data_IF_341159562984
#
_entry.id   IF_341159562984
#
_cell.length_a   1.000
_cell.length_b   1.000
_cell.length_c   1.000
_cell.angle_alpha   90.00
_cell.angle_beta   90.00
_cell.angle_gamma   90.00
#
_symmetry.space_group_name_H-M   'P 1'
#
loop_
_entity.id
_entity.type
_entity.pdbx_description
1 polymer ?
#
# COMPACT_ATOMS: atom_id res chain seq x y z
N UNK A 1 15.60 5.65 27.17
CA UNK A 1 14.64 5.22 28.65
C UNK A 1 13.39 4.74 28.18
N UNK A 2 13.33 3.05 29.08
CA UNK A 2 12.03 2.76 28.82
C UNK A 2 11.40 2.33 29.80
N UNK A 3 10.06 2.91 30.76
CA UNK A 3 9.53 2.26 31.47
C UNK A 3 8.28 1.73 31.08
N UNK A 4 7.43 2.12 30.38
CA UNK A 4 6.35 1.41 29.90
C UNK A 4 5.69 0.89 28.13
N UNK A 5 6.93 1.75 27.83
CA UNK A 5 6.06 1.82 26.09
C UNK A 5 6.77 0.64 25.37
N UNK A 6 7.61 -0.11 25.49
CA UNK A 6 7.94 -1.48 25.09
C UNK A 6 8.84 -2.48 25.38
N UNK A 7 8.08 -3.75 25.53
CA UNK A 7 8.42 -4.66 26.38
C UNK A 7 9.18 -5.62 25.28
N UNK A 8 9.86 -6.78 26.25
CA UNK A 8 10.53 -7.68 25.66
C UNK A 8 9.83 -8.70 25.56
N UNK A 9 10.31 -10.02 24.89
CA UNK A 9 9.92 -11.17 24.65
C UNK A 9 9.34 -11.60 26.33
N UNK A 10 9.85 -11.53 27.78
CA UNK A 10 9.61 -12.13 28.20
C UNK A 10 8.61 -10.65 29.30
N UNK A 11 7.87 -9.76 28.55
CA UNK A 11 7.35 -8.71 29.34
C UNK A 11 8.05 -7.69 30.00
N UNK A 12 9.23 -7.53 30.30
CA UNK A 12 9.82 -6.55 31.04
C UNK A 12 10.31 -5.51 29.74
N UNK A 13 10.43 -4.39 30.56
CA UNK A 13 10.67 -2.99 30.09
C UNK A 13 12.06 -2.55 30.41
N UNK A 14 12.57 -2.78 29.68
CA UNK A 14 14.20 -2.54 29.69
C UNK A 14 14.45 -1.35 28.59
N UNK A 15 15.85 -0.68 29.06
CA UNK A 15 16.24 0.38 28.01
C UNK A 15 17.13 -0.65 26.66
N UNK A 16 17.05 -0.25 25.42
CA UNK A 16 17.32 -0.51 24.64
C UNK A 16 18.04 0.01 23.40
N UNK A 17 19.10 -0.31 22.76
CA UNK A 17 19.88 0.06 21.74
C UNK A 17 19.10 -0.52 20.08
N UNK A 18 19.18 0.21 19.63
CA UNK A 18 19.28 0.03 18.05
C UNK A 18 20.09 0.09 16.93
N UNK A 19 20.52 -0.66 16.24
CA UNK A 19 21.08 -0.56 15.00
C UNK A 19 20.96 -1.26 13.94
N UNK A 20 20.88 0.41 12.64
CA UNK A 20 20.16 0.39 11.74
C UNK A 20 20.90 0.18 10.35
N UNK A 21 20.71 -0.91 9.86
CA UNK A 21 21.80 -1.32 8.49
C UNK A 21 21.49 -0.77 7.38
N UNK A 22 22.04 0.46 7.05
CA UNK A 22 22.09 1.83 6.30
C UNK A 22 22.74 1.25 4.80
N UNK A 23 23.09 0.43 4.63
CA UNK A 23 23.39 -0.66 3.06
C UNK A 23 22.51 -1.61 2.42
N UNK A 24 22.91 -1.02 1.22
CA UNK A 24 21.76 -2.31 0.42
C UNK A 24 22.17 -4.08 0.50
N UNK A 25 22.97 -4.00 1.01
CA UNK A 25 23.49 -5.81 1.43
C UNK A 25 22.79 -6.26 3.12
N UNK A 26 23.26 -7.59 3.05
CA UNK A 26 22.73 -8.04 4.49
C UNK A 26 24.17 -7.30 5.54
N UNK A 27 24.44 -6.86 6.74
CA UNK A 27 25.59 -7.01 7.17
C UNK A 27 25.10 -8.14 8.61
N UNK A 28 25.64 -8.80 8.47
CA UNK A 28 26.24 -9.38 10.06
C UNK A 28 26.78 -9.25 11.19
N UNK A 29 25.80 -9.16 12.31
CA UNK A 29 26.32 -8.14 13.43
C UNK A 29 27.16 -9.39 14.19
N UNK A 30 26.95 -10.96 14.12
CA UNK A 30 27.94 -12.12 14.39
C UNK A 30 28.81 -11.84 14.69
N UNK A 31 29.58 -11.93 15.75
CA UNK A 31 31.24 -12.14 16.11
C UNK A 31 31.29 -10.16 16.31
N UNK A 32 30.51 -9.40 16.18
CA UNK A 32 30.42 -7.80 16.83
C UNK A 32 30.41 -7.90 18.34
N UNK A 33 31.12 -6.33 18.68
CA UNK A 33 30.84 -6.17 20.13
C UNK A 33 30.31 -5.27 20.25
N UNK A 34 29.48 -4.52 21.38
CA UNK A 34 28.97 -3.60 21.81
C UNK A 34 29.34 -2.97 22.74
N UNK A 35 30.19 -2.19 23.01
CA UNK A 35 30.70 -1.39 23.94
C UNK A 35 30.32 -0.69 25.07
N UNK A 36 29.87 -0.38 26.38
CA UNK A 36 29.43 0.89 27.02
C UNK A 36 30.08 1.05 27.97
N UNK A 37 29.86 2.56 28.27
CA UNK A 37 30.57 2.81 29.33
C UNK A 37 29.82 4.29 30.24
N UNK A 38 29.77 4.81 31.50
CA UNK A 38 28.62 5.17 32.04
C UNK A 38 29.60 6.51 32.62
N UNK A 39 31.07 5.97 33.33
CA UNK A 39 32.09 6.01 33.86
C UNK A 39 33.42 6.18 33.43
N UNK A 40 34.44 7.65 33.69
CA UNK A 40 35.66 6.93 32.91
C UNK A 40 36.41 6.06 33.60
N UNK A 41 36.53 5.15 32.94
CA UNK A 41 37.49 3.86 33.29
C UNK A 41 36.44 2.44 33.40
N UNK A 42 34.97 2.57 33.52
CA UNK A 42 34.28 1.66 33.82
C UNK A 42 33.85 1.35 32.22
N UNK A 43 34.36 -0.25 31.31
CA UNK A 43 34.10 -0.39 30.15
C UNK A 43 32.95 -1.91 30.43
N UNK A 44 32.07 -1.39 30.34
CA UNK A 44 31.37 -3.40 29.27
C UNK A 44 31.47 -3.82 28.28
N UNK A 45 31.80 -4.99 27.85
CA UNK A 45 31.95 -5.19 26.38
C UNK A 45 30.94 -6.61 26.27
N UNK A 46 29.89 -6.08 25.96
CA UNK A 46 29.44 -7.50 25.59
C UNK A 46 29.33 -8.13 23.30
N UNK A 47 29.85 -9.25 23.58
CA UNK A 47 30.10 -9.68 22.53
C UNK A 47 29.00 -10.16 22.07
N UNK A 48 28.74 -10.08 20.89
CA UNK A 48 27.90 -10.85 20.06
C UNK A 48 27.39 -12.05 19.34
N UNK A 49 26.71 -13.04 19.88
CA UNK A 49 27.40 -15.23 19.41
C UNK A 49 27.09 -14.85 18.53
N UNK A 50 28.30 -15.80 18.09
CA UNK A 50 27.56 -16.33 16.48
C UNK A 50 26.94 -17.61 16.45
N UNK A 51 25.97 -18.24 15.45
CA UNK A 51 25.02 -18.92 15.42
C UNK A 51 23.64 -18.19 15.25
N UNK A 52 23.35 -17.20 15.73
CA UNK A 52 21.67 -16.93 15.47
C UNK A 52 21.23 -16.00 14.48
N UNK A 53 20.57 -16.83 13.65
CA UNK A 53 20.56 -16.15 12.18
C UNK A 53 19.79 -14.94 11.90
N UNK A 54 19.33 -14.41 13.07
CA UNK A 54 18.57 -12.65 13.55
C UNK A 54 19.86 -11.92 13.61
N UNK A 55 20.95 -12.44 13.74
CA UNK A 55 22.12 -11.09 13.81
C UNK A 55 22.34 -10.98 11.93
N UNK A 56 21.61 -11.92 10.69
CA UNK A 56 22.01 -11.12 10.08
C UNK A 56 21.07 -10.20 9.40
N UNK A 57 20.91 -8.80 9.75
CA UNK A 57 20.62 -7.63 9.26
C UNK A 57 20.40 -7.11 7.87
N UNK A 58 19.18 -7.74 7.15
CA UNK A 58 18.86 -7.28 5.94
C UNK A 58 18.94 -5.94 5.83
N UNK A 59 18.68 -5.48 4.75
CA UNK A 59 19.00 -4.17 4.24
C UNK A 59 18.41 -3.01 4.38
N UNK A 60 18.31 -2.03 4.98
CA UNK A 60 17.54 -1.24 5.57
C UNK A 60 16.03 -1.50 6.41
N UNK A 61 17.13 -2.35 7.53
CA UNK A 61 16.68 -2.93 8.54
C UNK A 61 16.95 -3.15 9.52
N UNK A 62 16.19 -3.35 11.30
CA UNK A 62 17.14 -2.53 12.39
C UNK A 62 17.27 -3.98 13.13
N UNK A 63 18.24 -4.13 14.00
CA UNK A 63 18.46 -5.05 15.36
C UNK A 63 18.72 -4.59 16.40
N UNK A 64 17.83 -4.95 17.25
CA UNK A 64 17.27 -4.16 18.90
C UNK A 64 18.13 -4.87 19.46
N UNK A 65 18.82 -4.51 20.51
CA UNK A 65 19.65 -4.81 22.04
C UNK A 65 18.93 -4.09 23.19
N UNK A 66 18.36 -5.14 24.04
CA UNK A 66 17.94 -4.66 25.11
C UNK A 66 19.09 -5.05 26.41
N UNK A 67 19.36 -4.12 26.78
CA UNK A 67 20.07 -3.44 27.95
C UNK A 67 19.88 -3.46 29.29
N UNK A 68 19.72 -5.08 29.49
CA UNK A 68 18.83 -5.45 30.96
C UNK A 68 19.86 -6.27 31.72
N UNK A 69 21.23 -6.11 31.44
CA UNK A 69 21.93 -6.61 31.79
C UNK A 69 21.70 -8.60 32.31
N UNK A 70 21.14 -9.45 31.20
CA UNK A 70 20.71 -10.98 31.71
C UNK A 70 20.82 -11.27 29.78
N UNK A 71 22.24 -11.38 29.79
CA UNK A 71 22.38 -11.85 28.17
C UNK A 71 22.41 -13.38 28.07
N UNK A 72 21.87 -14.15 29.48
CA UNK A 72 21.39 -15.50 29.58
C UNK A 72 19.73 -15.78 28.94
N UNK A 73 19.32 -14.67 28.78
CA UNK A 73 17.54 -14.39 27.81
C UNK A 73 17.89 -14.69 26.34
N UNK A 74 19.20 -14.56 25.81
CA UNK A 74 19.39 -14.72 24.27
C UNK A 74 20.73 -13.44 23.67
N UNK A 75 20.33 -13.46 22.74
CA UNK A 75 21.40 -12.73 21.68
C UNK A 75 21.56 -11.59 21.73
N UNK A 76 20.39 -11.32 22.19
CA UNK A 76 20.10 -9.47 21.66
C UNK A 76 19.38 -9.08 23.77
N UNK A 77 19.83 -9.70 24.38
CA UNK A 77 20.17 -8.92 25.32
C UNK A 77 21.42 -8.93 26.00
N UNK A 78 21.77 -7.93 26.38
CA UNK A 78 23.25 -7.02 26.66
C UNK A 78 23.85 -8.09 28.63
N UNK A 79 25.18 -7.79 28.61
CA UNK A 79 25.63 -8.11 29.88
C UNK A 79 25.75 -6.56 30.69
N UNK A 80 25.07 -5.74 30.40
CA UNK A 80 25.08 -4.16 30.62
C UNK A 80 23.79 -3.26 30.83
N UNK A 81 23.36 -2.73 31.88
CA UNK A 81 22.44 -1.80 31.70
C UNK A 81 22.64 -0.29 31.67
N UNK A 82 22.01 0.42 30.69
CA UNK A 82 22.33 1.88 30.27
C UNK A 82 21.83 2.25 31.61
N UNK A 83 22.55 3.65 32.08
CA UNK A 83 22.60 4.58 33.46
C UNK A 83 21.41 5.82 33.06
N UNK A 84 20.70 6.32 33.56
CA UNK A 84 19.59 6.95 33.43
C UNK A 84 19.84 8.23 33.56
N UNK A 85 20.85 8.26 34.99
CA UNK A 85 21.24 9.26 35.95
C UNK A 85 22.62 10.00 34.70
N UNK A 86 23.60 9.11 34.59
CA UNK A 86 24.78 9.50 33.63
C UNK A 86 24.78 9.49 32.40
N UNK A 87 25.70 10.29 31.93
CA UNK A 87 26.15 10.08 30.83
C UNK A 87 27.09 8.91 30.02
N UNK A 88 25.62 8.33 29.30
CA UNK A 88 26.09 7.13 28.58
C UNK A 88 27.56 7.20 26.97
N UNK A 89 28.08 6.43 27.11
CA UNK A 89 28.75 6.11 25.56
C UNK A 89 28.64 4.59 25.38
N UNK A 90 28.22 4.52 23.85
CA UNK A 90 28.07 3.16 23.17
C UNK A 90 28.41 3.21 22.23
N UNK A 91 29.43 2.00 21.74
CA UNK A 91 30.46 2.04 21.01
C UNK A 91 29.91 0.33 19.88
N UNK A 92 29.93 0.59 18.71
CA UNK A 92 29.85 -0.95 17.91
C UNK A 92 31.30 -0.58 17.46
N UNK A 93 31.81 -1.99 17.58
CA UNK A 93 32.80 -2.81 16.66
C UNK A 93 32.78 -3.51 15.80
N UNK A 94 33.26 -3.84 14.97
CA UNK A 94 33.31 -5.08 13.77
C UNK A 94 34.27 -6.34 14.78
N UNK A 95 34.18 -7.68 14.46
CA UNK A 95 34.58 -8.65 14.69
C UNK A 95 36.08 -8.58 14.71
N UNK A 96 37.07 -7.72 13.97
CA UNK A 96 38.30 -6.97 14.03
C UNK A 96 38.72 -6.17 14.91
N UNK A 97 37.68 -5.69 15.76
CA UNK A 97 37.86 -4.71 17.06
C UNK A 97 38.07 -3.41 16.22
N UNK A 98 37.56 -3.05 15.18
CA UNK A 98 37.80 -1.79 14.53
C UNK A 98 36.42 -1.03 14.63
N UNK A 99 36.12 0.09 15.14
CA UNK A 99 34.81 1.27 15.72
C UNK A 99 34.15 1.04 14.58
N UNK A 100 33.06 1.13 14.56
CA UNK A 100 32.29 1.22 13.12
C UNK A 100 31.01 2.79 13.08
N UNK A 101 30.68 2.49 14.80
CA UNK A 101 29.57 3.66 15.14
C UNK A 101 29.36 3.65 16.50
N UNK A 102 29.47 4.87 16.81
CA UNK A 102 29.36 5.41 18.46
C UNK A 102 28.40 6.44 18.81
N UNK A 103 28.17 6.37 19.79
CA UNK A 103 27.17 7.94 20.64
C UNK A 103 27.30 7.87 21.70
N UNK A 104 27.46 8.86 22.28
CA UNK A 104 27.37 9.72 23.95
C UNK A 104 26.06 9.76 23.93
N UNK A 105 25.40 9.45 24.57
CA UNK A 105 23.35 10.04 25.55
C UNK A 105 24.26 10.96 26.63
N UNK A 106 23.97 12.51 26.56
CA UNK A 106 24.23 12.81 27.77
C UNK A 106 23.19 12.66 28.85
N UNK A 107 23.88 13.43 30.01
CA UNK A 107 23.15 12.77 31.17
C UNK A 107 22.13 13.84 31.07
N UNK A 108 20.63 12.61 31.47
CA UNK A 108 19.54 13.67 32.53
C UNK A 108 18.58 14.13 31.05
N UNK A 109 19.40 13.94 29.77
CA UNK A 109 18.09 14.67 28.30
C UNK A 109 17.22 13.56 28.14
N UNK A 110 16.61 12.25 28.95
CA UNK A 110 15.79 11.55 28.45
C UNK A 110 14.85 11.22 29.59
N UNK A 111 13.72 11.53 29.39
CA UNK A 111 12.75 11.54 30.28
C UNK A 111 12.16 9.94 30.37
N UNK A 112 10.98 9.49 31.39
CA UNK A 112 10.57 8.28 31.08
C UNK A 112 9.85 8.10 29.60
N UNK A 113 10.09 6.90 29.03
CA UNK A 113 9.13 6.69 27.62
C UNK A 113 10.10 7.17 26.51
N UNK A 114 10.95 8.46 26.76
CA UNK A 114 12.07 8.47 25.54
C UNK A 114 13.05 8.06 25.01
N UNK A 115 13.08 7.99 23.55
CA UNK A 115 14.51 7.55 22.80
C UNK A 115 15.21 8.80 22.50
N UNK A 116 16.67 8.30 22.72
CA UNK A 116 17.32 9.53 22.08
C UNK A 116 18.26 8.93 20.55
N UNK A 117 17.45 9.21 18.87
CA UNK A 117 17.49 8.86 18.06
C UNK A 117 18.04 9.74 17.17
N UNK A 118 18.85 9.24 15.74
CA UNK A 118 18.47 9.95 14.74
C UNK A 118 17.53 10.65 14.27
N UNK A 119 17.51 11.98 13.40
CA UNK A 119 16.40 12.86 13.37
C UNK A 119 15.76 11.73 12.42
N UNK A 120 16.23 10.87 11.11
CA UNK A 120 16.51 9.95 10.13
C UNK A 120 16.92 8.91 10.11
N UNK A 121 16.77 7.41 9.86
CA UNK A 121 17.98 6.65 9.48
C UNK A 121 19.30 6.82 8.68
N UNK A 122 20.08 6.72 9.05
CA UNK A 122 21.93 6.75 8.66
C UNK A 122 22.01 8.69 8.69
N UNK A 123 21.03 9.48 9.31
CA UNK A 123 21.25 10.51 9.44
C UNK A 123 22.61 11.01 10.95
N UNK A 124 23.66 12.09 10.22
CA UNK A 124 24.71 12.36 11.63
C UNK A 124 23.48 12.92 12.76
N UNK A 125 22.56 13.85 12.38
CA UNK A 125 22.04 14.52 13.59
C UNK A 125 20.97 13.03 14.38
N UNK A 126 21.19 14.37 15.59
CA UNK A 126 20.48 13.37 16.89
C UNK A 126 19.39 14.16 17.79
N UNK A 127 18.31 13.81 18.09
CA UNK A 127 17.32 14.19 18.67
C UNK A 127 16.90 13.52 20.04
N UNK A 128 15.88 13.97 20.75
CA UNK A 128 15.13 13.40 21.50
C UNK A 128 13.59 13.26 21.00
N UNK A 129 13.34 11.55 21.10
CA UNK A 129 11.97 11.26 20.13
C UNK A 129 10.89 10.74 21.66
N UNK A 130 9.61 10.83 21.54
CA UNK A 130 8.72 10.82 22.67
C UNK A 130 8.33 11.47 23.27
N UNK A 131 8.47 13.21 22.66
CA UNK A 131 8.17 14.94 23.80
C UNK A 131 6.68 14.94 23.47
N UNK A 132 6.98 15.05 21.71
CA UNK A 132 5.90 15.32 21.23
C UNK A 132 5.05 14.54 20.13
N UNK A 133 3.69 14.23 19.99
CA UNK A 133 3.02 13.41 19.26
C UNK A 133 3.54 13.06 17.57
N UNK A 134 4.28 14.10 17.30
CA UNK A 134 4.75 14.29 15.86
C UNK A 134 6.34 13.22 16.06
N UNK A 135 6.93 13.42 17.01
CA UNK A 135 8.28 12.53 17.66
C UNK A 135 7.95 11.60 18.35
N UNK A 136 7.68 10.39 17.66
CA UNK A 136 7.00 9.25 19.28
C UNK A 136 8.53 8.39 18.70
N UNK A 137 8.84 7.62 19.98
CA UNK A 137 9.46 6.43 20.15
C UNK A 137 9.01 5.52 18.72
N UNK A 138 10.13 5.27 17.71
CA UNK A 138 9.80 3.90 16.59
C UNK A 138 10.90 2.89 17.04
N UNK A 139 10.30 1.96 18.18
CA UNK A 139 11.34 0.64 18.01
C UNK A 139 11.32 -0.11 17.16
N UNK A 140 12.39 -0.48 16.53
CA UNK A 140 12.23 -2.13 15.36
C UNK A 140 11.85 -0.79 13.85
N UNK A 141 11.76 -0.18 14.32
CA UNK A 141 11.12 0.79 12.72
C UNK A 141 11.67 2.30 12.14
N UNK A 142 11.60 2.69 11.38
CA UNK A 142 12.49 3.85 10.56
C UNK A 142 12.14 5.26 11.26
N UNK A 143 13.12 5.59 11.70
CA UNK A 143 13.21 6.66 13.06
C UNK A 143 12.45 8.11 12.24
N UNK A 144 12.11 8.10 10.70
CA UNK A 144 10.94 9.18 10.50
C UNK A 144 9.98 8.58 9.86
N UNK A 145 8.64 8.05 10.92
CA UNK A 145 8.03 7.38 9.69
C UNK A 145 6.95 8.42 8.60
N UNK A 146 6.97 8.36 7.76
CA UNK A 146 6.17 8.92 6.59
C UNK A 146 4.49 8.84 6.98
N UNK A 147 3.93 8.71 7.78
CA UNK A 147 2.53 8.67 7.94
C UNK A 147 1.79 9.61 7.56
N UNK A 148 2.51 10.54 6.99
CA UNK A 148 1.75 11.58 5.81
C UNK A 148 1.98 11.67 4.68
N UNK A 149 1.25 11.41 3.87
CA UNK A 149 1.31 11.47 2.36
C UNK A 149 1.60 12.71 1.81
N UNK A 150 2.86 13.09 1.77
CA UNK A 150 3.50 14.54 1.21
C UNK A 150 1.86 14.96 0.13
N UNK A 151 1.40 14.35 -0.53
CA UNK A 151 0.51 14.65 -1.65
C UNK A 151 -0.50 14.60 -0.82
N UNK A 152 -1.31 13.86 -0.27
CA UNK A 152 -2.06 13.90 0.76
C UNK A 152 -2.69 15.22 1.71
N UNK A 153 -1.58 15.76 2.32
CA UNK A 153 -0.89 17.13 3.13
C UNK A 153 -1.12 18.13 1.90
N UNK A 154 -0.33 18.32 1.02
CA UNK A 154 -0.91 19.22 -0.42
C UNK A 154 -2.17 19.16 -0.76
N UNK A 155 -2.86 18.15 -0.76
CA UNK A 155 -4.17 17.86 -1.26
C UNK A 155 -5.16 18.63 -0.19
N UNK A 156 -5.05 18.26 1.20
CA UNK A 156 -5.77 18.88 2.26
C UNK A 156 -5.88 20.45 2.52
N UNK A 157 -4.42 21.05 2.21
CA UNK A 157 -4.21 22.05 2.02
C UNK A 157 -4.79 22.92 0.95
N UNK A 158 -5.34 21.98 -0.23
CA UNK A 158 -5.71 23.08 -0.89
C UNK A 158 -7.27 22.64 -1.46
N UNK A 159 -7.70 21.69 -0.75
CA UNK A 159 -8.70 20.64 -1.16
C UNK A 159 -9.41 20.66 -0.08
N UNK A 160 -9.78 20.60 1.29
CA UNK A 160 -9.76 20.10 2.17
C UNK A 160 -11.63 19.99 2.22
N UNK A 161 -12.12 20.42 1.49
CA UNK A 161 -13.39 19.87 1.49
C UNK A 161 -13.61 19.11 -0.26
N UNK A 162 -12.89 18.29 -0.80
CA UNK A 162 -12.78 17.86 -1.90
C UNK A 162 -13.60 18.41 -3.45
N UNK A 163 -14.05 19.57 -3.28
CA UNK A 163 -14.84 20.40 -4.27
C UNK A 163 -13.74 20.09 -5.43
N UNK A 164 -12.80 20.59 -5.54
CA UNK A 164 -11.95 20.63 -6.48
C UNK A 164 -11.83 19.20 -7.00
N UNK A 165 -11.76 18.04 -6.22
CA UNK A 165 -11.35 16.83 -7.02
C UNK A 165 -12.70 16.23 -7.51
N UNK A 166 -13.91 16.64 -6.71
CA UNK A 166 -15.35 16.34 -7.52
C UNK A 166 -15.60 17.39 -9.20
N UNK A 167 -15.11 18.25 -9.38
CA UNK A 167 -15.08 19.02 -10.17
C UNK A 167 -14.13 18.46 -11.55
N UNK A 168 -13.41 18.12 -11.17
CA UNK A 168 -12.15 17.25 -11.76
C UNK A 168 -12.25 15.96 -12.23
N UNK A 169 -13.48 15.39 -11.54
CA UNK A 169 -13.68 13.95 -11.99
C UNK A 169 -14.71 13.93 -12.76
N UNK A 170 -15.85 15.10 -12.52
CA UNK A 170 -16.97 15.41 -13.32
C UNK A 170 -16.06 16.23 -14.52
N UNK A 171 -15.23 16.46 -14.61
CA UNK A 171 -14.89 17.54 -16.33
C UNK A 171 -14.22 16.47 -17.09
N UNK A 172 -13.89 15.21 -16.53
CA UNK A 172 -13.09 13.92 -17.21
C UNK A 172 -14.40 13.22 -18.06
N UNK A 173 -15.07 12.93 -17.11
CA UNK A 173 -16.43 12.26 -17.92
C UNK A 173 -17.09 13.12 -18.79
N UNK A 174 -17.60 14.64 -18.34
CA UNK A 174 -18.02 15.40 -19.60
C UNK A 174 -16.97 15.20 -20.67
N UNK A 175 -16.22 15.33 -20.57
CA UNK A 175 -15.01 16.05 -21.63
C UNK A 175 -14.99 14.31 -22.43
N UNK A 176 -14.57 13.22 -21.96
CA UNK A 176 -15.32 11.70 -22.68
C UNK A 176 -16.39 12.02 -23.24
N UNK A 177 -17.58 12.30 -22.69
CA UNK A 177 -18.53 12.69 -23.45
C UNK A 177 -18.86 13.12 -24.85
N UNK A 178 -18.23 14.76 -24.25
CA UNK A 178 -18.30 15.58 -25.47
C UNK A 178 -17.22 14.37 -26.84
N UNK A 179 -16.25 13.91 -26.67
CA UNK A 179 -15.12 13.90 -27.13
C UNK A 179 -15.95 12.11 -28.38
N UNK A 180 -17.49 11.43 -27.34
CA UNK A 180 -17.77 10.45 -27.82
C UNK A 180 -18.75 11.15 -28.68
N UNK A 181 -19.61 12.29 -28.63
CA UNK A 181 -20.39 12.94 -29.41
C UNK A 181 -19.89 13.62 -30.44
N UNK A 182 -18.89 13.93 -30.56
CA UNK A 182 -18.01 14.31 -31.99
C UNK A 182 -17.45 13.33 -32.74
N UNK A 183 -16.90 12.06 -31.91
CA UNK A 183 -16.85 10.99 -32.65
C UNK A 183 -18.13 10.35 -33.40
N UNK A 184 -19.21 10.22 -33.19
CA UNK A 184 -20.56 9.86 -33.51
C UNK A 184 -20.85 10.74 -34.82
N UNK A 185 -20.74 12.11 -34.45
CA UNK A 185 -21.18 13.08 -35.41
C UNK A 185 -20.44 13.15 -36.64
N UNK A 186 -18.91 12.36 -36.35
CA UNK A 186 -18.19 12.44 -37.61
C UNK A 186 -18.54 11.18 -38.48
N UNK A 187 -18.38 9.70 -37.45
CA UNK A 187 -18.76 8.71 -38.00
C UNK A 187 -19.94 8.66 -39.02
N UNK A 188 -21.09 9.08 -38.14
CA UNK A 188 -22.50 9.76 -38.88
C UNK A 188 -22.73 10.67 -40.06
N UNK A 189 -21.56 11.57 -40.16
CA UNK A 189 -21.86 12.43 -41.39
C UNK A 189 -20.79 11.66 -42.59
N UNK A 190 -19.85 11.24 -42.30
CA UNK A 190 -19.12 9.81 -43.09
C UNK A 190 -20.24 8.60 -43.86
N UNK A 191 -20.61 8.14 -42.95
CA UNK A 191 -21.85 7.15 -42.96
C UNK A 191 -22.53 7.60 -44.06
N UNK A 192 -23.32 8.60 -43.98
CA UNK A 192 -24.42 9.78 -44.55
C UNK A 192 -23.51 9.87 -46.19
N UNK A 193 -22.65 10.29 -45.82
CA UNK A 193 -21.80 10.30 -47.01
C UNK A 193 -21.36 8.97 -48.30
N UNK A 194 -21.30 8.22 -47.35
CA UNK A 194 -21.11 7.47 -48.18
C UNK A 194 -22.06 6.25 -48.95
N UNK A 195 -23.02 6.37 -48.02
CA UNK A 195 -24.51 5.83 -48.12
C UNK A 195 -25.36 7.05 -49.52
N UNK A 196 -24.67 8.10 -49.43
CA UNK A 196 -25.43 8.82 -50.60
C UNK A 196 -24.09 8.65 -51.62
N UNK A 197 -23.18 8.52 -52.07
CA UNK A 197 -22.36 8.13 -52.97
C UNK A 197 -22.32 6.80 -53.72
N UNK A 198 -22.66 5.51 -52.55
CA UNK A 198 -23.03 4.59 -52.88
C UNK A 198 -24.41 4.42 -53.55
N UNK A 199 -25.20 5.14 -53.20
CA UNK A 199 -27.00 5.19 -53.82
C UNK A 199 -26.37 6.38 -55.42
N UNK A 200 -26.04 7.02 -55.34
CA UNK A 200 -25.73 8.06 -56.55
C UNK A 200 -24.98 6.75 -57.37
N UNK A 201 -23.79 5.95 -57.50
CA UNK A 201 -23.20 5.35 -58.38
C UNK A 201 -24.47 4.43 -58.59
N UNK A 202 -25.10 4.08 -57.24
CA UNK A 202 -26.29 2.34 -58.07
C UNK A 202 -27.10 3.07 -59.02
N UNK A 203 -27.49 4.85 -58.93
CA UNK A 203 -28.89 5.20 -59.90
C UNK A 203 -28.01 5.58 -61.05
N UNK A 204 -26.61 5.26 -61.70
CA UNK A 204 -26.04 6.32 -62.32
C UNK A 204 -25.99 8.01 -62.26
N UNK A 205 -25.99 8.61 -61.34
CA UNK A 205 -26.40 10.05 -61.52
C UNK A 205 -24.75 10.48 -61.46
N UNK A 206 -24.59 10.84 -61.98
CA UNK A 206 -23.56 11.93 -62.04
C UNK A 206 -23.13 13.30 -61.63
N UNK A 207 -24.44 13.81 -61.64
CA UNK A 207 -24.36 15.62 -60.95
C UNK A 207 -25.41 15.91 -59.87
N UNK A 208 -24.46 16.11 -58.61
CA UNK A 208 -24.85 16.88 -57.61
C UNK A 208 -25.60 17.30 -57.10
N UNK A 209 -26.52 17.83 -58.31
CA UNK A 209 -27.81 19.10 -58.30
C UNK A 209 -28.77 17.85 -58.70
N UNK A 210 -28.73 17.47 -58.79
CA UNK A 210 -30.19 16.16 -59.91
C UNK A 210 -29.78 15.29 -58.31
N UNK A 211 -28.91 14.45 -57.96
CA UNK A 211 -28.79 13.84 -56.63
C UNK A 211 -29.66 14.54 -55.42
N UNK A 212 -29.32 15.58 -55.24
CA UNK A 212 -30.48 16.30 -54.00
C UNK A 212 -31.62 16.37 -54.48
N UNK A 213 -32.10 17.03 -55.17
CA UNK A 213 -33.57 16.82 -55.68
C UNK A 213 -34.18 15.32 -55.63
N UNK A 214 -33.50 14.51 -56.28
CA UNK A 214 -34.15 13.09 -56.26
C UNK A 214 -34.04 12.26 -55.02
N UNK A 215 -33.09 12.64 -54.41
CA UNK A 215 -32.57 11.77 -53.10
C UNK A 215 -33.25 12.69 -51.79
N UNK A 216 -34.05 13.85 -52.16
CA UNK A 216 -34.56 14.74 -50.92
C UNK A 216 -36.22 13.73 -50.60
N UNK A 217 -36.41 13.23 -51.57
CA UNK A 217 -38.01 12.78 -50.74
C UNK A 217 -37.74 11.02 -50.42
N UNK A 218 -36.54 10.26 -50.43
CA UNK A 218 -35.78 8.83 -49.68
C UNK A 218 -36.00 9.22 -47.86
N UNK A 219 -36.68 8.54 -47.31
CA UNK A 219 -36.51 8.94 -46.07
C UNK A 219 -35.05 7.92 -46.00
N UNK A 220 -34.25 8.53 -44.53
CA UNK A 220 -32.61 7.55 -44.50
C UNK A 220 -33.51 6.16 -43.91
N UNK A 221 -32.73 5.89 -44.47
CA UNK A 221 -32.60 3.85 -43.95
C UNK A 221 -32.64 3.52 -42.56
N UNK A 222 -32.24 4.22 -41.63
CA UNK A 222 -32.62 4.53 -40.14
C UNK A 222 -34.24 4.90 -39.54
N UNK A 223 -34.56 5.69 -40.65
CA UNK A 223 -36.37 5.53 -40.39
C UNK A 223 -37.12 4.48 -40.72
N UNK A 224 -36.66 4.18 -42.07
CA UNK A 224 -36.94 2.70 -42.25
C UNK A 224 -37.05 1.64 -41.32
N UNK A 225 -35.66 1.19 -41.00
CA UNK A 225 -34.99 0.71 -39.36
C UNK A 225 -35.89 0.81 -38.29
N UNK A 226 -36.33 2.47 -38.04
CA UNK A 226 -36.93 2.65 -36.91
C UNK A 226 -38.71 2.48 -37.04
N UNK A 227 -39.28 2.42 -38.01
CA UNK A 227 -40.60 1.98 -38.81
C UNK A 227 -40.95 0.88 -38.65
N UNK A 228 -39.81 -0.61 -39.41
CA UNK A 228 -39.65 -1.95 -39.26
C UNK A 228 -39.95 -2.53 -38.11
N UNK A 229 -38.49 -1.90 -37.11
CA UNK A 229 -38.32 -2.20 -35.52
C UNK A 229 -40.24 -1.72 -34.73
N UNK A 230 -40.75 -0.69 -34.80
CA UNK A 230 -41.72 -0.31 -34.15
C UNK A 230 -43.36 -0.69 -35.04
N UNK A 231 -43.13 -1.38 -36.35
CA UNK A 231 -44.24 -2.37 -36.70
C UNK A 231 -43.59 -3.70 -36.31
N UNK A 232 -42.53 -4.35 -35.87
CA UNK A 232 -42.05 -5.58 -35.27
C UNK A 232 -43.07 -5.42 -33.97
N UNK A 233 -42.70 -4.46 -32.78
CA UNK A 233 -43.12 -4.79 -32.24
C UNK A 233 -44.63 -4.45 -31.61
N UNK A 234 -45.02 -4.05 -32.91
CA UNK A 234 -46.51 -3.75 -32.63
C UNK A 234 -47.16 -5.39 -32.89
N UNK A 235 -46.53 -5.65 -33.79
CA UNK A 235 -47.22 -7.23 -34.41
C UNK A 235 -46.34 -8.23 -33.16
N UNK A 236 -45.71 -8.37 -32.56
CA UNK A 236 -45.45 -9.20 -31.46
C UNK A 236 -46.18 -9.11 -30.24
N UNK A 237 -47.54 -8.49 -30.18
CA UNK A 237 -48.31 -8.21 -29.09
C UNK A 237 -49.03 -9.77 -29.17
N UNK A 238 -48.60 -10.77 -29.90
CA UNK A 238 -48.80 -12.13 -29.49
C UNK A 238 -47.72 -11.99 -28.36
N UNK A 239 -48.34 -11.90 -26.98
CA UNK A 239 -47.63 -12.39 -25.95
C UNK A 239 -46.89 -14.04 -26.50
N UNK A 240 -45.95 -14.26 -26.65
CA UNK A 240 -45.41 -15.80 -26.71
C UNK A 240 -46.16 -16.55 -24.62
N UNK A 241 -46.82 -17.35 -24.86
CA UNK A 241 -47.06 -18.08 -23.96
C UNK A 241 -45.96 -18.97 -23.69
N UNK A 242 -44.86 -18.12 -23.09
CA UNK A 242 -44.05 -18.75 -22.27
C UNK A 242 -44.48 -20.41 -21.51
N UNK A 243 -44.54 -20.91 -21.91
CA UNK A 243 -45.10 -22.48 -21.16
C UNK A 243 -43.62 -22.35 -19.54
N UNK A 244 -43.40 -21.51 -18.93
CA UNK A 244 -42.51 -22.02 -18.20
C UNK A 244 -42.20 -23.12 -17.21
N UNK A 245 -41.75 -23.79 -18.30
CA UNK A 245 -40.98 -25.07 -17.55
C UNK A 245 -39.85 -25.08 -17.03
N UNK A 246 -40.31 -24.61 -15.28
CA UNK A 246 -39.65 -24.54 -14.00
C UNK A 246 -38.58 -25.93 -14.57
N UNK A 247 -38.15 -26.48 -15.34
CA UNK A 247 -37.21 -27.23 -14.80
C UNK A 247 -35.54 -26.92 -14.35
N UNK A 248 -36.21 -27.30 -12.89
CA UNK A 248 -35.58 -27.24 -11.73
C UNK A 248 -34.17 -28.70 -11.97
N UNK A 249 -33.33 -28.35 -12.35
CA UNK A 249 -32.33 -29.35 -12.01
C UNK A 249 -31.53 -29.32 -11.31
N UNK A 250 -31.57 -30.63 -10.22
CA UNK A 250 -30.37 -30.27 -9.07
C UNK A 250 -29.64 -30.31 -9.37
N UNK A 251 -28.61 -29.31 -9.17
CA UNK A 251 -27.10 -29.49 -10.00
C UNK A 251 -26.46 -29.85 -8.42
N UNK A 252 -26.18 -31.27 -8.61
CA UNK A 252 -25.07 -32.01 -8.12
C UNK A 252 -23.99 -31.26 -7.61
N UNK A 253 -24.08 -30.21 -6.60
CA UNK A 253 -22.70 -29.36 -6.53
C UNK A 253 -21.79 -30.52 -6.09
N UNK A 254 -20.71 -30.86 -6.63
CA UNK A 254 -19.46 -31.45 -6.41
C UNK A 254 -18.56 -30.73 -4.95
N UNK A 255 -18.46 -31.14 -3.97
CA UNK A 255 -18.01 -31.13 -2.66
C UNK A 255 -16.76 -30.45 -3.12
N UNK A 256 -16.94 -29.37 -2.66
CA UNK A 256 -15.87 -28.42 -2.54
C UNK A 256 -15.48 -27.94 -0.64
N UNK A 257 -14.27 -28.02 -0.78
CA UNK A 257 -12.98 -28.21 0.68
C UNK A 257 -13.76 -27.15 1.28
N UNK A 258 -13.86 -26.01 0.33
CA UNK A 258 -14.01 -24.71 1.12
C UNK A 258 -15.68 -24.36 1.21
N UNK A 259 -16.03 -24.90 0.70
CA UNK A 259 -17.75 -24.78 1.09
C UNK A 259 -18.29 -25.38 1.60
N UNK A 260 -17.73 -26.75 2.49
CA UNK A 260 -18.20 -27.50 3.90
C UNK A 260 -18.02 -27.06 5.06
N UNK A 261 -19.20 -27.03 5.68
CA UNK A 261 -19.41 -27.36 7.14
C UNK A 261 -18.76 -28.08 7.71
N UNK A 262 -17.69 -28.97 6.93
CA UNK A 262 -16.70 -30.52 7.65
C UNK A 262 -15.87 -29.30 8.89
N UNK A 263 -15.22 -28.61 8.46
CA UNK A 263 -14.61 -27.83 9.72
C UNK A 263 -15.09 -27.18 10.63
N UNK A 264 -16.55 -27.14 10.98
CA UNK A 264 -17.33 -26.14 11.89
C UNK A 264 -17.49 -27.35 12.80
N UNK A 265 -17.71 -29.02 12.41
CA UNK A 265 -18.27 -29.86 12.88
C UNK A 265 -17.22 -30.43 14.00
N UNK A 266 -17.80 -30.81 15.03
CA UNK A 266 -16.91 -31.61 16.12
C UNK A 266 -16.96 -33.19 15.89
N UNK A 267 -17.99 -33.60 15.00
CA UNK A 267 -17.76 -34.72 14.49
C UNK A 267 -17.97 -35.38 13.04
N UNK A 268 -17.82 -36.06 11.93
CA UNK A 268 -18.04 -36.38 10.64
C UNK A 268 -19.12 -36.81 10.72
N UNK A 269 -19.71 -36.16 9.70
CA UNK A 269 -21.66 -36.89 9.54
C UNK A 269 -21.49 -37.96 9.47
N UNK A 270 -22.09 -38.87 10.40
CA UNK A 270 -22.50 -40.18 9.65
C UNK A 270 -23.17 -40.99 8.81
N UNK A 271 -23.34 -41.47 7.32
CA UNK A 271 -23.89 -41.45 6.40
C UNK A 271 -24.78 -42.65 6.72
N UNK A 272 -26.20 -42.00 6.61
CA UNK A 272 -27.67 -42.80 6.66
C UNK A 272 -27.74 -43.51 6.14
#
# INVERSE_FOLDING_TARGET
NNESNFQDDYGVHSAWIEIFNKSYGSADLAGCYLKFSSQPGDTATYFIPKGDVLTLVKPRQHALFWADGEPNRGTFHTNFKLDSLNANWIGLYDSGKKLLDQIVVPAGVLKANQSYARVSDATPEWEVKGETSDKYVTPSTNNQTIDSNAKMEKFEQHDSVGIGMSISAMSVVFFGLILLYISFKIVGKISVNLSKRNAMRAKGITDKKEAKEKLLGEAPGEVFAAISLALHEMQSDVHDVEDTVLTITRVKRSYSPWSSKIYTLRETPQRK
#
